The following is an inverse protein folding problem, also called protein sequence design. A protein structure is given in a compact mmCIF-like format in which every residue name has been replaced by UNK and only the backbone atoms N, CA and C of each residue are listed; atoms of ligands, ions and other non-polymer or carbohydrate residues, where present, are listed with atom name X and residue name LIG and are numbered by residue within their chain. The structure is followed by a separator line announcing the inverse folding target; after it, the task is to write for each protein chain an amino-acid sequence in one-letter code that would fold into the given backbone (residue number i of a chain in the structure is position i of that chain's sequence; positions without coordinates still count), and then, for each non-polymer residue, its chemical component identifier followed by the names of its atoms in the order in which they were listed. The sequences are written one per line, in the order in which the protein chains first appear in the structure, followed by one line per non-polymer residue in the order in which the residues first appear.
data_IF_243337402739
#
_entry.id   IF_243337402739
#
_cell.length_a   1.000
_cell.length_b   1.000
_cell.length_c   1.000
_cell.angle_alpha   90.00
_cell.angle_beta   90.00
_cell.angle_gamma   90.00
#
_symmetry.space_group_name_H-M   'P 1'
#
loop_
_entity.id
_entity.type
_entity.pdbx_description
1 polymer ?
#
# COMPACT_ATOMS: atom_id res chain seq x y z
N UNK A 1 28.98 -19.87 38.05
CA UNK A 1 27.65 -18.70 38.19
C UNK A 1 27.98 -17.57 36.81
N UNK A 2 28.99 -17.23 36.62
CA UNK A 2 29.42 -16.05 35.48
C UNK A 2 28.96 -16.54 33.76
N UNK A 3 29.08 -17.96 33.77
CA UNK A 3 28.76 -17.90 32.25
C UNK A 3 27.67 -18.36 31.70
N UNK A 4 26.73 -18.57 32.86
CA UNK A 4 24.98 -18.66 33.36
C UNK A 4 24.39 -17.28 32.97
N UNK A 5 25.23 -16.47 33.83
CA UNK A 5 24.77 -14.98 33.24
C UNK A 5 25.14 -14.42 32.26
N UNK A 6 26.02 -14.86 31.15
CA UNK A 6 26.61 -14.36 30.03
C UNK A 6 25.84 -15.16 29.10
N UNK A 7 25.29 -16.26 28.93
CA UNK A 7 24.62 -17.10 28.44
C UNK A 7 22.98 -16.24 28.10
N UNK A 8 22.78 -16.33 29.19
CA UNK A 8 21.50 -15.23 29.24
C UNK A 8 21.45 -14.28 28.65
N UNK A 9 22.31 -12.84 28.93
CA UNK A 9 22.82 -11.66 28.40
C UNK A 9 22.65 -12.16 26.77
N UNK A 10 23.75 -12.77 26.16
CA UNK A 10 23.61 -13.18 25.37
C UNK A 10 22.32 -13.19 24.04
N UNK A 11 21.47 -14.28 24.86
CA UNK A 11 20.26 -14.72 24.60
C UNK A 11 19.67 -13.57 24.33
N UNK A 12 19.42 -12.81 25.63
CA UNK A 12 18.46 -11.51 25.52
C UNK A 12 18.48 -10.69 24.17
N UNK A 13 19.92 -10.37 24.18
CA UNK A 13 20.54 -9.56 23.04
C UNK A 13 19.94 -10.23 22.09
N UNK A 14 20.24 -10.74 21.51
CA UNK A 14 19.78 -11.93 20.12
C UNK A 14 18.63 -11.51 19.91
N UNK A 15 17.69 -11.86 21.08
CA UNK A 15 15.92 -11.77 20.87
C UNK A 15 15.54 -10.15 20.69
N UNK A 16 16.18 -9.36 20.99
CA UNK A 16 15.81 -8.41 20.72
C UNK A 16 16.50 -7.55 19.47
N UNK A 17 17.23 -8.14 18.66
CA UNK A 17 17.53 -7.29 17.42
C UNK A 17 16.84 -8.08 16.80
N UNK A 18 16.04 -9.77 16.51
CA UNK A 18 15.02 -10.29 15.87
C UNK A 18 13.75 -9.63 16.08
N UNK A 19 13.64 -8.76 16.92
CA UNK A 19 11.83 -7.89 17.49
C UNK A 19 12.30 -6.40 16.70
N UNK A 20 13.35 -6.57 16.78
CA UNK A 20 13.39 -4.61 15.37
C UNK A 20 13.43 -4.78 14.23
N UNK A 21 13.42 -5.90 13.32
CA UNK A 21 13.77 -6.11 12.12
C UNK A 21 12.81 -5.99 11.89
N UNK A 22 11.50 -6.06 12.09
CA UNK A 22 9.98 -5.87 11.37
C UNK A 22 9.59 -4.59 11.17
N UNK A 23 10.30 -3.47 10.66
CA UNK A 23 9.71 -2.12 9.73
C UNK A 23 8.62 -2.37 9.01
N UNK A 24 7.37 -2.21 9.28
CA UNK A 24 6.52 -1.91 7.82
C UNK A 24 7.27 -1.29 7.04
N UNK A 25 7.53 -1.09 5.88
CA UNK A 25 7.89 -0.35 4.92
C UNK A 25 6.30 -0.14 4.23
N UNK A 26 5.94 1.32 4.34
CA UNK A 26 4.24 2.22 3.54
C UNK A 26 5.56 2.59 2.45
N UNK A 27 5.11 2.27 1.26
CA UNK A 27 6.06 2.99 -0.01
C UNK A 27 4.50 3.94 -0.29
N UNK A 28 4.68 5.10 -0.67
CA UNK A 28 3.47 6.06 -1.50
C UNK A 28 4.10 6.76 -3.01
N UNK A 29 3.07 6.05 -3.69
CA UNK A 29 3.04 6.64 -4.91
C UNK A 29 2.20 7.76 -5.46
N UNK A 30 3.01 8.68 -5.74
CA UNK A 30 1.92 9.50 -6.51
C UNK A 30 1.79 9.36 -7.97
N UNK A 31 0.99 9.11 -8.60
CA UNK A 31 0.32 9.40 -10.07
C UNK A 31 0.24 10.59 -10.81
N UNK A 32 0.46 11.15 -11.22
CA UNK A 32 -0.27 12.33 -11.86
C UNK A 32 -0.57 11.92 -13.37
N UNK A 33 -1.79 12.62 -14.08
CA UNK A 33 -2.52 12.26 -15.14
C UNK A 33 -2.02 13.46 -15.92
N UNK A 34 -2.28 13.86 -16.84
CA UNK A 34 -1.30 15.25 -17.84
C UNK A 34 -2.38 15.91 -18.03
N UNK A 35 -4.02 15.58 -17.58
CA UNK A 35 -5.14 16.55 -17.73
C UNK A 35 -5.59 17.39 -16.19
N UNK A 36 -4.24 17.18 -15.39
CA UNK A 36 -4.26 17.74 -13.83
C UNK A 36 -4.91 16.75 -12.56
N UNK A 37 -5.95 15.54 -13.41
CA UNK A 37 -6.11 14.31 -12.22
C UNK A 37 -5.05 13.91 -11.72
N UNK A 38 -5.13 13.58 -10.16
CA UNK A 38 -3.97 12.48 -9.19
C UNK A 38 -4.71 11.72 -8.85
N UNK A 39 -3.61 10.50 -8.81
CA UNK A 39 -3.84 9.39 -8.12
C UNK A 39 -2.70 9.61 -7.00
N UNK A 40 -3.30 9.01 -5.75
CA UNK A 40 -2.25 8.90 -4.87
C UNK A 40 -2.31 7.19 -4.73
N UNK A 41 -1.34 5.87 -4.53
CA UNK A 41 -1.22 4.69 -4.09
C UNK A 41 -0.55 4.43 -2.85
N UNK A 42 -1.09 4.57 -1.69
CA UNK A 42 -0.02 3.84 -0.72
C UNK A 42 -0.25 2.37 -0.34
N UNK A 43 1.19 1.73 -0.36
CA UNK A 43 1.16 0.36 -0.46
C UNK A 43 1.88 0.39 1.02
N UNK A 44 0.75 -0.56 2.05
CA UNK A 44 1.44 -1.06 3.45
C UNK A 44 1.50 -2.25 3.38
N UNK A 45 2.82 -2.50 3.05
CA UNK A 45 3.60 -3.91 2.77
C UNK A 45 2.78 -4.98 1.66
N UNK A 46 3.18 -5.74 1.49
CA UNK A 46 2.39 -6.64 0.14
C UNK A 46 0.84 -7.29 0.85
N UNK A 47 0.14 -6.72 1.81
CA UNK A 47 -1.07 -6.83 2.14
C UNK A 47 -1.99 -6.36 2.03
N UNK A 48 -1.94 -4.81 1.76
CA UNK A 48 -2.93 -3.43 1.51
C UNK A 48 -2.31 -2.86 0.94
N UNK A 49 -3.09 -1.67 -0.06
CA UNK A 49 -3.08 -0.37 -0.25
C UNK A 49 -4.24 0.59 -0.12
N UNK A 50 -4.10 1.85 0.11
CA UNK A 50 -4.58 2.65 -0.06
C UNK A 50 -5.06 3.35 -1.74
N UNK A 51 -6.17 4.07 -1.98
CA UNK A 51 -6.20 4.82 -3.43
C UNK A 51 -6.75 5.42 -3.44
N UNK A 52 -6.52 7.27 -3.18
CA UNK A 52 -6.87 8.42 -3.51
C UNK A 52 -7.19 8.41 -5.01
N UNK A 53 -8.12 8.81 -5.42
CA UNK A 53 -8.86 9.41 -7.05
C UNK A 53 -8.76 11.10 -6.66
N UNK A 54 -7.85 11.89 -7.11
CA UNK A 54 -8.61 13.37 -7.29
C UNK A 54 -8.42 13.58 -8.75
N UNK A 55 -9.68 14.92 -8.69
CA UNK A 55 -9.68 15.68 -10.11
C UNK A 55 -8.43 16.83 -10.14
N UNK A 56 -8.60 17.55 -10.86
CA UNK A 56 -8.29 18.30 -11.53
C UNK A 56 -8.03 19.97 -10.56
N UNK A 57 -8.71 20.00 -9.53
CA UNK A 57 -8.91 20.99 -8.30
C UNK A 57 -8.34 20.56 -7.29
N UNK A 58 -8.15 19.13 -7.18
CA UNK A 58 -7.81 18.41 -5.89
C UNK A 58 -8.88 17.35 -5.17
N UNK A 59 -10.05 17.76 -5.89
CA UNK A 59 -11.44 17.03 -4.93
C UNK A 59 -11.66 15.57 -5.12
N UNK A 60 -11.32 15.11 -4.00
CA UNK A 60 -11.52 13.60 -4.18
C UNK A 60 -12.75 12.99 -4.42
N UNK A 61 -12.54 12.22 -5.78
CA UNK A 61 -13.88 11.72 -6.37
C UNK A 61 -14.08 10.33 -6.15
N UNK A 62 -12.71 9.36 -5.58
CA UNK A 62 -12.62 8.05 -4.82
C UNK A 62 -11.67 7.95 -4.03
N UNK A 63 -12.33 7.37 -2.74
CA UNK A 63 -10.95 6.41 -1.66
C UNK A 63 -10.91 5.08 -1.58
N UNK A 64 -10.00 4.45 -2.37
CA UNK A 64 -10.67 3.24 -2.17
C UNK A 64 -9.15 2.14 -0.95
N UNK A 65 -9.88 1.48 -0.54
CA UNK A 65 -9.09 0.65 0.58
C UNK A 65 -8.80 -1.30 -0.13
N UNK A 66 -7.61 -1.06 -0.44
CA UNK A 66 -7.43 -2.87 -0.94
C UNK A 66 -6.56 -3.29 -0.10
N UNK A 67 -7.03 -5.05 -0.09
CA UNK A 67 -6.51 -5.79 -0.01
C UNK A 67 -6.15 -6.95 -0.75
N UNK A 68 -4.93 -7.54 -0.30
CA UNK A 68 -4.20 -8.39 -1.17
C UNK A 68 -4.09 -9.60 -0.38
N UNK A 69 -4.64 -10.51 -1.05
CA UNK A 69 -4.67 -12.24 -0.72
C UNK A 69 -4.06 -13.08 -1.93
N UNK A 70 -4.88 -13.71 -2.68
CA UNK A 70 -4.63 -14.54 -4.12
C UNK A 70 -5.31 -13.54 -5.14
N UNK A 71 -5.98 -12.65 -5.06
CA UNK A 71 -6.71 -11.30 -5.93
C UNK A 71 -6.64 -10.14 -4.80
N UNK A 72 -6.64 -9.09 -5.71
CA UNK A 72 -7.20 -7.76 -4.99
C UNK A 72 -9.10 -7.97 -4.93
N UNK A 73 -9.23 -7.25 -3.42
CA UNK A 73 -10.42 -6.75 -3.41
C UNK A 73 -10.11 -4.96 -2.87
N UNK A 74 -10.94 -4.21 -3.32
CA UNK A 74 -10.66 -2.35 -3.31
C UNK A 74 -12.34 -2.46 -2.85
N UNK A 75 -12.54 -1.51 -1.75
CA UNK A 75 -13.46 -0.95 -1.11
C UNK A 75 -13.63 0.64 -1.33
N UNK A 76 -14.32 1.39 -2.27
CA UNK A 76 -14.79 2.58 -2.12
C UNK A 76 -15.41 2.80 -1.06
N UNK A 77 -14.45 3.91 0.02
CA UNK A 77 -15.37 4.14 1.24
C UNK A 77 -16.34 5.49 1.04
N UNK A 78 -16.33 6.01 0.24
CA UNK A 78 -17.12 6.91 0.28
C UNK A 78 -18.76 6.66 -0.66
N UNK A 79 -18.27 5.63 -1.52
CA UNK A 79 -19.67 4.94 -2.65
C UNK A 79 -20.22 3.96 -1.80
N UNK A 80 -19.19 3.32 -0.95
CA UNK A 80 -19.42 1.45 -0.75
C UNK A 80 -19.24 0.55 -1.80
N UNK A 81 -18.86 0.96 -2.93
CA UNK A 81 -18.63 0.68 -4.04
C UNK A 81 -17.42 -1.16 -4.07
N UNK A 82 -17.72 -1.95 -4.65
CA UNK A 82 -16.28 -2.92 -4.33
C UNK A 82 -16.15 -3.76 -5.65
N UNK A 83 -14.74 -3.65 -5.94
CA UNK A 83 -14.01 -4.09 -6.93
C UNK A 83 -12.65 -5.03 -7.21
N UNK A 84 -13.49 -6.24 -7.48
CA UNK A 84 -12.32 -7.68 -7.35
C UNK A 84 -11.86 -7.34 -8.46
N UNK A 85 -10.33 -8.41 -8.75
CA UNK A 85 -9.95 -8.49 -9.68
C UNK A 85 -8.71 -9.66 -9.01
N UNK A 86 -8.08 -9.92 -11.09
CA UNK A 86 -6.60 -11.34 -10.68
C UNK A 86 -5.74 -10.64 -11.36
N UNK A 87 -5.23 -9.48 -11.43
CA UNK A 87 -3.75 -8.37 -11.68
C UNK A 87 -3.09 -8.63 -10.75
N UNK A 88 -2.09 -9.29 -11.22
CA UNK A 88 -0.67 -8.23 -10.24
C UNK A 88 -0.35 -7.26 -10.08
N UNK A 89 -0.68 -6.60 -8.76
CA UNK A 89 -0.27 -5.66 -8.33
C UNK A 89 1.39 -5.03 -8.27
N UNK A 90 1.96 -5.92 -8.07
CA UNK A 90 3.24 -5.74 -8.28
C UNK A 90 3.82 -5.11 -9.50
N UNK A 91 3.05 -5.44 -10.65
CA UNK A 91 3.40 -5.29 -12.18
C UNK A 91 3.15 -4.21 -12.92
N UNK A 92 1.86 -3.59 -12.21
CA UNK A 92 0.74 -2.62 -12.04
C UNK A 92 0.29 -1.56 -11.28
N UNK A 93 -0.19 0.03 -11.79
CA UNK A 93 -0.52 0.50 -10.18
C UNK A 93 -2.24 0.24 -10.31
N UNK A 94 -2.74 0.33 -9.46
CA UNK A 94 -4.06 0.30 -9.11
C UNK A 94 -4.69 1.75 -9.36
N UNK A 95 -4.26 2.51 -9.73
CA UNK A 95 -4.55 4.00 -10.09
C UNK A 95 -5.36 3.76 -11.66
N UNK A 96 -4.87 2.79 -12.45
CA UNK A 96 -5.55 2.79 -13.94
C UNK A 96 -6.85 2.16 -14.18
N UNK A 97 -7.04 1.20 -12.74
CA UNK A 97 -7.81 -0.16 -12.56
C UNK A 97 -9.26 1.09 -11.72
N UNK A 98 -9.01 1.74 -10.43
CA UNK A 98 -9.78 2.32 -9.64
C UNK A 98 -10.19 3.93 -9.89
N UNK A 99 -9.27 4.53 -10.49
CA UNK A 99 -9.28 5.93 -11.06
C UNK A 99 -9.94 6.25 -12.33
N UNK A 100 -10.32 5.25 -12.79
CA UNK A 100 -10.82 5.69 -14.52
C UNK A 100 -9.92 6.15 -15.59
N UNK A 101 -9.87 5.78 -16.37
CA UNK A 101 -8.79 5.71 -17.60
C UNK A 101 -7.80 7.29 -17.84
N UNK A 102 -6.72 7.53 -17.16
CA UNK A 102 -6.14 8.24 -17.87
C UNK A 102 -5.61 8.81 -19.52
N UNK A 103 -6.17 9.40 -20.12
CA UNK A 103 -6.05 8.99 -21.88
C UNK A 103 -4.36 8.98 -21.93
N UNK A 104 -3.53 10.21 -21.31
CA UNK A 104 -2.18 10.13 -21.49
C UNK A 104 -1.21 9.39 -21.02
N UNK A 105 -1.86 8.28 -19.65
CA UNK A 105 -1.28 7.17 -19.15
C UNK A 105 -1.02 8.02 -17.75
N UNK A 106 -0.69 7.56 -16.86
CA UNK A 106 -0.64 7.51 -15.51
C UNK A 106 0.84 7.35 -15.22
N UNK A 107 1.51 8.87 -15.01
CA UNK A 107 3.13 8.95 -14.68
C UNK A 107 3.11 9.24 -13.37
#
# INVERSE_FOLDING_TARGET
MQSRLICRVLMLSLSIMIITAACAFAETITYKCKGGAACIEERIDFGAATVTCADVNGDVLAHWVCEYELEYTCRNTLTGQVQKGGFNPISSSLCSHLCGPCKDGWE
#
